data_IF_567886265307
#
_entry.id   IF_567886265307
#
_cell.length_a   1.000
_cell.length_b   1.000
_cell.length_c   1.000
_cell.angle_alpha   90.00
_cell.angle_beta   90.00
_cell.angle_gamma   90.00
#
_symmetry.space_group_name_H-M   'P 1'
#
loop_
_entity.id
_entity.type
_entity.pdbx_description
1 polymer ?
#
# COMPACT_ATOMS: atom_id res chain seq x y z
N UNK A 1 40.23 39.85 0.82
CA UNK A 1 40.62 38.36 0.49
C UNK A 1 39.31 37.72 0.67
N UNK A 2 38.25 37.87 -0.25
CA UNK A 2 36.89 36.87 -0.37
C UNK A 2 36.67 35.63 -0.59
N UNK A 3 36.85 35.02 0.76
CA UNK A 3 36.71 33.48 0.44
C UNK A 3 35.57 33.38 -0.32
N UNK A 4 35.56 33.18 -0.80
CA UNK A 4 34.25 32.17 -1.67
C UNK A 4 34.18 30.87 -1.19
N UNK A 5 33.50 30.83 0.03
CA UNK A 5 33.37 29.65 0.70
C UNK A 5 32.98 28.53 -0.70
N UNK A 6 33.64 27.35 -0.85
CA UNK A 6 33.04 26.13 -2.47
C UNK A 6 31.66 26.15 -1.36
N UNK A 7 30.80 26.14 -2.02
CA UNK A 7 29.08 25.72 -1.70
C UNK A 7 29.22 24.59 -1.49
N UNK A 8 28.89 23.74 -0.47
CA UNK A 8 29.35 22.04 0.31
C UNK A 8 27.88 21.23 -0.38
N UNK A 9 28.61 20.67 -0.80
CA UNK A 9 27.81 19.59 -2.02
C UNK A 9 27.28 18.57 -0.96
N UNK A 10 25.67 18.88 -1.20
CA UNK A 10 25.31 17.05 -0.52
C UNK A 10 25.83 15.92 -1.22
N UNK A 11 26.13 15.21 -0.64
CA UNK A 11 26.65 13.49 -1.31
C UNK A 11 25.71 13.12 -0.76
N UNK A 12 24.66 13.08 0.06
CA UNK A 12 23.64 12.45 0.40
C UNK A 12 22.40 13.02 0.74
N UNK A 13 21.04 12.48 0.62
CA UNK A 13 20.26 13.13 0.61
C UNK A 13 19.22 12.54 1.09
N UNK A 14 18.23 12.59 2.83
CA UNK A 14 17.77 12.09 2.89
C UNK A 14 16.33 12.69 3.27
N UNK A 15 14.69 11.84 2.28
CA UNK A 15 13.56 12.99 2.24
C UNK A 15 12.73 11.97 3.37
N UNK A 16 11.61 12.59 4.01
CA UNK A 16 10.52 12.05 5.02
C UNK A 16 9.67 12.92 4.18
N UNK A 17 8.54 11.95 4.03
CA UNK A 17 7.58 12.30 3.25
C UNK A 17 6.38 12.01 3.88
N UNK A 18 5.71 14.14 3.97
CA UNK A 18 4.69 13.96 4.39
C UNK A 18 3.33 14.07 3.52
N UNK A 19 2.62 14.56 3.82
CA UNK A 19 0.89 14.30 2.54
C UNK A 19 1.25 15.64 1.27
N UNK A 20 1.96 16.52 2.06
CA UNK A 20 1.73 17.98 1.25
C UNK A 20 3.27 18.61 1.16
N UNK A 21 4.33 17.99 2.06
CA UNK A 21 5.51 18.63 2.63
C UNK A 21 6.55 17.42 2.61
N UNK A 22 7.53 17.73 2.19
CA UNK A 22 9.17 16.58 2.41
C UNK A 22 9.57 17.80 3.23
N UNK A 23 10.73 17.15 4.04
CA UNK A 23 11.29 17.07 5.09
C UNK A 23 13.04 16.68 4.41
N UNK A 24 13.88 17.68 3.98
CA UNK A 24 15.15 17.11 3.46
C UNK A 24 16.29 17.47 4.26
N UNK A 25 16.85 16.80 4.52
CA UNK A 25 18.44 16.67 5.05
C UNK A 25 19.42 15.95 4.16
N UNK A 26 20.84 16.86 3.66
CA UNK A 26 21.41 16.84 2.74
C UNK A 26 22.80 16.60 4.12
N UNK A 27 23.47 15.37 3.51
CA UNK A 27 24.93 15.42 4.30
C UNK A 27 26.08 15.59 2.93
N UNK A 28 27.32 16.02 3.97
CA UNK A 28 28.22 16.08 3.20
C UNK A 28 29.20 14.33 3.06
N UNK A 29 30.42 14.79 2.45
CA UNK A 29 31.01 13.43 2.26
C UNK A 29 31.38 12.67 3.71
N UNK A 30 31.69 13.64 4.81
CA UNK A 30 31.97 13.66 6.10
C UNK A 30 30.61 13.72 7.36
N UNK A 31 29.57 13.50 6.30
CA UNK A 31 28.59 12.91 7.42
C UNK A 31 27.54 14.20 8.36
N UNK A 32 28.30 15.54 7.56
CA UNK A 32 27.57 16.74 8.39
C UNK A 32 26.51 17.73 7.37
N UNK A 33 25.84 18.02 8.37
CA UNK A 33 24.56 18.82 7.21
C UNK A 33 24.72 19.83 6.80
N UNK A 34 24.75 19.75 5.35
CA UNK A 34 24.74 21.29 4.52
C UNK A 34 23.39 21.40 4.08
N UNK A 35 22.48 20.66 3.95
CA UNK A 35 21.05 21.02 3.35
C UNK A 35 19.99 20.79 4.65
N UNK A 36 18.83 21.81 5.08
CA UNK A 36 18.29 21.65 5.97
C UNK A 36 16.84 22.22 5.13
N UNK A 37 15.87 21.72 4.47
CA UNK A 37 14.79 22.46 3.98
C UNK A 37 13.53 21.59 4.11
N UNK A 38 12.42 22.57 4.47
CA UNK A 38 11.12 21.50 3.89
C UNK A 38 10.55 22.59 2.94
N UNK A 39 10.27 21.21 1.81
CA UNK A 39 9.94 21.33 0.12
C UNK A 39 8.40 20.69 0.21
N UNK A 40 7.42 22.05 -0.43
CA UNK A 40 5.79 21.51 -0.76
C UNK A 40 6.54 20.41 -1.79
N UNK A 41 5.71 19.50 -1.63
CA UNK A 41 6.21 18.25 -2.82
C UNK A 41 6.20 18.28 -4.14
N UNK A 42 5.00 19.60 -4.58
CA UNK A 42 5.46 19.89 -6.23
C UNK A 42 6.26 20.55 -6.71
N UNK A 43 6.96 21.05 -5.55
CA UNK A 43 8.30 22.04 -6.19
C UNK A 43 9.39 20.93 -5.64
N UNK A 44 9.33 19.85 -5.52
CA UNK A 44 10.62 18.45 -5.16
C UNK A 44 11.48 18.65 -6.21
N UNK A 45 11.00 18.70 -7.37
CA UNK A 45 11.95 18.38 -9.03
C UNK A 45 12.44 19.54 -8.83
N UNK A 46 11.85 20.76 -9.03
CA UNK A 46 12.17 21.93 -9.38
C UNK A 46 13.23 22.45 -7.91
N UNK A 47 13.30 22.07 -7.15
CA UNK A 47 14.20 22.30 -5.93
C UNK A 47 15.69 21.13 -6.35
N UNK A 48 15.44 19.96 -6.41
CA UNK A 48 16.43 19.24 -6.57
C UNK A 48 17.13 19.24 -7.94
N UNK A 49 16.13 19.53 -9.03
CA UNK A 49 17.41 19.70 -10.31
C UNK A 49 18.60 20.57 -10.66
N UNK A 50 18.75 21.48 -9.69
CA UNK A 50 20.28 22.20 -9.79
C UNK A 50 21.16 21.50 -8.63
N UNK A 51 20.64 20.33 -7.74
CA UNK A 51 21.61 19.73 -6.81
C UNK A 51 22.60 18.80 -7.80
N UNK A 52 23.54 18.95 -7.40
CA UNK A 52 24.36 17.97 -8.32
C UNK A 52 23.67 16.32 -7.82
N UNK A 53 24.02 15.11 -8.87
CA UNK A 53 23.38 13.86 -8.53
C UNK A 53 24.33 13.26 -7.22
N UNK A 54 23.61 13.15 -6.38
CA UNK A 54 23.69 12.23 -5.30
C UNK A 54 22.97 11.31 -5.18
N UNK A 55 23.02 10.46 -3.68
CA UNK A 55 22.10 9.37 -3.30
C UNK A 55 21.48 10.15 -2.65
N UNK A 56 20.07 9.37 -2.93
CA UNK A 56 18.80 10.33 -1.99
C UNK A 56 18.21 8.91 -1.50
N UNK A 57 17.76 8.78 -0.62
CA UNK A 57 17.27 8.42 0.72
C UNK A 57 15.56 8.71 0.72
N UNK A 58 14.92 7.80 0.70
CA UNK A 58 12.88 8.44 0.78
C UNK A 58 12.52 7.22 1.31
N UNK A 59 11.76 7.28 2.73
CA UNK A 59 11.47 6.53 3.26
C UNK A 59 9.97 5.37 2.39
N UNK A 60 9.87 4.55 2.64
CA UNK A 60 9.09 3.40 1.72
C UNK A 60 7.75 3.57 2.56
N UNK A 61 6.56 4.35 1.42
CA UNK A 61 5.63 4.37 2.15
C UNK A 61 4.75 4.67 0.48
N UNK A 62 3.35 5.29 1.28
CA UNK A 62 2.46 5.82 0.61
C UNK A 62 3.27 7.14 -0.55
N UNK A 63 2.87 7.28 -1.80
CA UNK A 63 2.96 8.32 -2.47
C UNK A 63 4.65 8.54 -2.65
N UNK A 64 5.55 7.27 -2.56
CA UNK A 64 6.76 7.73 -2.52
C UNK A 64 7.34 7.01 -3.31
N UNK A 65 6.61 6.44 -4.54
CA UNK A 65 7.42 5.86 -5.62
C UNK A 65 7.05 6.53 -6.85
N UNK A 66 6.21 7.87 -6.76
CA UNK A 66 5.95 8.73 -7.80
C UNK A 66 7.52 9.99 -7.60
N UNK A 67 7.74 10.12 -6.50
CA UNK A 67 8.83 11.25 -6.17
C UNK A 67 10.20 10.56 -6.68
N UNK A 68 9.89 9.23 -6.04
CA UNK A 68 11.10 8.52 -6.33
C UNK A 68 11.97 8.32 -8.00
N UNK A 69 10.92 8.07 -9.00
CA UNK A 69 10.74 8.08 -10.36
C UNK A 69 11.22 9.55 -10.71
N UNK A 70 10.21 10.80 -10.24
CA UNK A 70 10.91 11.82 -11.31
C UNK A 70 12.39 12.08 -10.25
N UNK A 71 12.77 11.83 -9.26
CA UNK A 71 14.15 12.53 -8.81
C UNK A 71 15.52 11.45 -9.49
N UNK A 72 14.60 10.23 -10.20
CA UNK A 72 15.49 9.14 -10.38
C UNK A 72 15.88 9.90 -11.99
N UNK A 73 14.65 10.65 -12.97
CA UNK A 73 14.49 11.28 -14.02
C UNK A 73 15.64 12.63 -13.95
N UNK A 74 15.85 13.07 -13.36
CA UNK A 74 17.24 14.16 -12.58
C UNK A 74 18.48 13.51 -12.60
N UNK A 75 18.46 11.84 -12.43
CA UNK A 75 20.03 11.47 -12.31
C UNK A 75 20.58 11.50 -11.38
N UNK A 76 19.30 11.25 -9.98
CA UNK A 76 20.10 11.03 -8.63
C UNK A 76 20.24 9.69 -8.69
N UNK A 77 20.66 8.96 -7.83
CA UNK A 77 20.58 7.19 -6.84
C UNK A 77 19.45 7.36 -6.06
N UNK A 78 18.37 7.41 -6.33
CA UNK A 78 17.43 7.09 -5.36
C UNK A 78 16.58 5.80 -4.64
N UNK A 79 17.04 5.37 -3.57
CA UNK A 79 16.49 4.51 -2.52
C UNK A 79 15.73 4.76 -1.84
N UNK A 80 14.73 3.67 -1.78
CA UNK A 80 13.25 3.24 -0.72
C UNK A 80 13.68 2.92 0.31
N UNK A 81 13.99 3.55 1.20
CA UNK A 81 14.19 2.75 2.79
C UNK A 81 13.05 2.32 3.31
N UNK A 82 13.18 0.18 4.12
CA UNK A 82 12.02 0.33 4.79
C UNK A 82 11.91 1.14 5.91
N UNK A 83 10.75 1.35 6.67
CA UNK A 83 10.81 2.18 7.96
C UNK A 83 11.78 1.02 9.12
N UNK A 84 11.42 -0.10 9.00
CA UNK A 84 12.15 -0.83 10.08
C UNK A 84 13.78 -0.55 9.87
N UNK A 85 14.39 0.02 8.84
CA UNK A 85 16.06 0.53 8.81
C UNK A 85 16.03 1.44 8.83
N UNK A 86 15.59 2.41 9.12
CA UNK A 86 15.32 4.13 9.21
C UNK A 86 14.97 4.51 11.02
N UNK A 87 14.30 3.92 11.82
CA UNK A 87 14.15 3.78 12.98
C UNK A 87 15.17 3.53 14.01
N UNK A 88 16.54 2.56 13.65
CA UNK A 88 17.56 2.25 14.66
C UNK A 88 18.14 4.10 14.30
N UNK A 89 18.27 4.78 13.44
CA UNK A 89 19.11 5.67 13.40
C UNK A 89 18.44 7.25 14.00
N UNK A 90 17.09 7.22 14.79
CA UNK A 90 16.40 7.82 15.08
C UNK A 90 16.89 8.33 16.35
N UNK A 91 17.14 9.41 16.84
CA UNK A 91 17.62 9.86 17.77
C UNK A 91 16.89 11.04 18.61
N UNK A 92 16.26 10.86 19.99
CA UNK A 92 15.41 12.00 20.21
C UNK A 92 13.81 11.70 20.08
N UNK A 93 13.25 12.75 20.05
CA UNK A 93 11.53 12.91 20.42
C UNK A 93 11.36 12.95 18.67
N UNK A 94 10.32 12.37 18.43
CA UNK A 94 9.83 12.38 16.74
C UNK A 94 9.67 13.82 16.09
N UNK A 95 10.68 14.07 15.25
CA UNK A 95 10.71 15.05 14.12
C UNK A 95 10.94 15.01 12.95
N UNK A 96 10.96 15.46 12.63
CA UNK A 96 10.12 15.00 10.87
C UNK A 96 11.50 15.46 10.17
N UNK A 97 12.64 16.45 10.67
CA UNK A 97 13.87 16.40 10.20
C UNK A 97 14.94 15.62 10.67
N UNK A 98 14.43 14.63 12.10
CA UNK A 98 15.08 13.66 12.63
C UNK A 98 14.78 12.50 11.98
N UNK A 99 13.32 12.36 11.35
CA UNK A 99 13.36 11.52 10.36
C UNK A 99 13.91 11.45 9.20
N UNK A 100 14.11 12.60 8.45
CA UNK A 100 14.88 12.63 7.31
C UNK A 100 16.56 12.41 7.31
N UNK A 101 16.76 12.91 8.72
CA UNK A 101 18.49 12.44 8.58
C UNK A 101 18.91 10.77 9.05
N UNK A 102 17.82 10.55 9.86
CA UNK A 102 17.52 9.15 10.15
C UNK A 102 17.57 8.36 8.58
N UNK A 103 16.90 8.73 7.72
CA UNK A 103 17.01 8.43 6.21
C UNK A 103 18.44 8.38 5.37
N UNK A 104 18.73 9.67 5.43
CA UNK A 104 19.76 9.31 4.97
C UNK A 104 21.49 8.80 6.01
N UNK A 105 21.25 8.44 7.13
CA UNK A 105 22.33 7.59 7.73
C UNK A 105 21.86 6.20 7.08
N UNK A 106 20.70 5.76 7.01
CA UNK A 106 20.66 4.76 6.73
C UNK A 106 20.30 4.10 5.61
N UNK A 107 20.16 4.90 4.55
CA UNK A 107 20.28 4.64 2.96
C UNK A 107 22.13 4.20 2.45
N UNK A 108 23.17 5.13 3.13
CA UNK A 108 24.36 5.01 2.95
C UNK A 108 25.01 3.56 3.29
N UNK A 109 24.10 2.79 4.34
CA UNK A 109 24.54 1.36 4.75
C UNK A 109 24.64 0.31 3.87
N UNK A 110 25.06 -0.58 3.67
CA UNK A 110 25.33 -1.59 2.45
C UNK A 110 25.19 -2.42 3.26
N UNK A 111 24.36 -2.54 4.32
CA UNK A 111 23.25 -4.05 5.32
C UNK A 111 21.45 -3.12 4.98
N UNK A 112 21.35 -1.84 4.66
CA UNK A 112 19.94 -1.65 4.52
C UNK A 112 19.42 -2.00 3.16
N UNK A 113 18.39 -2.79 2.85
CA UNK A 113 17.77 -3.47 1.98
C UNK A 113 16.33 -2.70 1.40
N UNK A 114 16.95 -2.09 0.54
CA UNK A 114 15.89 -1.41 -0.14
C UNK A 114 15.41 -1.74 -1.07
N UNK A 115 14.23 -1.04 -0.78
CA UNK A 115 12.44 -1.69 -1.65
C UNK A 115 12.86 -0.80 -3.05
N UNK A 116 11.93 -1.66 -3.96
CA UNK A 116 12.44 -1.23 -5.53
C UNK A 116 11.72 -0.62 -5.85
N UNK A 117 12.00 0.94 -6.51
CA UNK A 117 10.69 1.54 -6.94
C UNK A 117 9.98 0.84 -7.91
N UNK A 118 8.62 0.86 -7.54
CA UNK A 118 7.45 0.07 -8.24
C UNK A 118 7.08 1.32 -9.76
N UNK A 119 7.26 0.40 -11.09
CA UNK A 119 6.49 1.24 -12.09
C UNK A 119 5.29 1.32 -12.18
N UNK A 120 4.54 2.39 -12.59
CA UNK A 120 3.10 2.20 -12.75
C UNK A 120 2.16 1.59 -13.13
N UNK A 121 2.46 0.33 -14.14
CA UNK A 121 2.20 -1.15 -14.27
C UNK A 121 1.99 -1.63 -12.59
N UNK A 122 3.17 -2.10 -11.97
CA UNK A 122 2.80 -2.27 -10.77
C UNK A 122 2.53 -1.72 -9.63
N UNK A 123 2.25 -0.48 -9.73
CA UNK A 123 0.83 0.56 -8.68
C UNK A 123 -0.27 0.28 -9.03
N UNK A 124 -0.33 -0.28 -10.23
CA UNK A 124 -2.04 -0.58 -11.12
C UNK A 124 -2.16 -1.78 -10.52
N UNK A 125 -1.18 -2.81 -10.61
CA UNK A 125 -1.75 -4.01 -9.91
C UNK A 125 -2.00 -3.69 -8.81
N UNK A 126 -0.79 -3.76 -7.76
CA UNK A 126 -1.22 -3.66 -6.39
C UNK A 126 -2.59 -3.04 -5.96
N UNK A 127 -2.65 -1.69 -6.89
CA UNK A 127 -4.41 -1.18 -6.97
C UNK A 127 -5.50 -1.87 -6.91
N UNK A 128 -5.40 -2.51 -8.21
CA UNK A 128 -6.32 -4.31 -8.70
C UNK A 128 -6.53 -4.86 -7.24
N UNK A 129 -5.16 -5.42 -6.85
CA UNK A 129 -5.38 -6.45 -5.27
C UNK A 129 -5.61 -5.56 -4.08
N UNK A 130 -5.77 -4.09 -4.08
CA UNK A 130 -6.43 -3.74 -3.06
C UNK A 130 -7.94 -3.97 -3.25
N UNK A 131 -8.31 -3.31 -4.16
CA UNK A 131 -10.02 -3.28 -4.99
C UNK A 131 -10.57 -4.51 -4.56
N UNK A 132 -9.84 -5.76 -4.91
CA UNK A 132 -10.30 -6.86 -5.38
C UNK A 132 -10.77 -7.55 -3.49
N UNK A 133 -9.39 -7.37 -2.56
CA UNK A 133 -9.55 -7.39 -1.36
C UNK A 133 -10.83 -6.98 -0.80
N UNK A 134 -10.96 -5.10 -0.32
CA UNK A 134 -11.60 -4.71 -0.26
C UNK A 134 -13.00 -5.41 -1.05
N UNK A 135 -13.56 -5.81 -2.28
CA UNK A 135 -14.86 -6.19 -2.31
C UNK A 135 -15.33 -7.68 -1.59
N UNK A 136 -13.99 -8.60 -1.54
CA UNK A 136 -14.06 -9.36 -1.05
C UNK A 136 -14.31 -9.60 0.74
N UNK A 137 -13.77 -8.60 1.15
CA UNK A 137 -14.42 -8.43 2.35
C UNK A 137 -15.66 -7.85 2.47
N UNK A 138 -15.96 -7.08 1.23
CA UNK A 138 -17.56 -6.44 1.67
C UNK A 138 -18.62 -7.72 1.54
N UNK A 139 -18.12 -8.60 0.47
CA UNK A 139 -19.04 -9.62 0.02
C UNK A 139 -19.31 -10.76 1.38
N UNK A 140 -18.32 -10.81 2.21
CA UNK A 140 -17.77 -12.08 3.59
C UNK A 140 -19.04 -11.09 4.31
N UNK A 141 -19.49 -9.67 4.34
CA UNK A 141 -20.16 -9.48 5.40
C UNK A 141 -21.43 -9.08 5.15
N UNK A 142 -21.98 -9.09 3.99
CA UNK A 142 -23.23 -9.61 3.53
C UNK A 142 -23.64 -10.61 3.70
N UNK A 143 -22.87 -11.44 3.27
CA UNK A 143 -23.22 -13.30 3.19
C UNK A 143 -23.18 -13.53 4.96
N UNK A 144 -22.45 -12.87 5.86
CA UNK A 144 -22.61 -13.19 7.42
C UNK A 144 -23.93 -12.39 7.37
N UNK A 145 -24.19 -11.44 7.09
CA UNK A 145 -25.26 -10.60 7.35
C UNK A 145 -26.35 -11.31 6.93
N UNK A 146 -26.86 -12.17 5.90
CA UNK A 146 -27.93 -12.92 6.16
C UNK A 146 -28.01 -14.29 6.38
N UNK A 147 -26.95 -14.64 6.68
CA UNK A 147 -27.13 -16.35 7.40
C UNK A 147 -27.41 -15.54 8.75
N UNK A 148 -27.12 -14.54 9.92
CA UNK A 148 -27.34 -14.10 10.92
C UNK A 148 -29.15 -14.15 10.97
N UNK A 149 -29.22 -13.19 9.99
CA UNK A 149 -30.98 -12.86 9.84
C UNK A 149 -31.61 -14.26 9.32
N UNK A 150 -31.31 -15.12 9.42
CA UNK A 150 -32.09 -16.30 9.04
C UNK A 150 -31.62 -17.42 9.88
N UNK A 151 -30.65 -17.14 10.93
CA UNK A 151 -30.67 -17.71 12.07
C UNK A 151 -31.17 -17.26 13.30
N UNK A 152 -31.72 -15.92 13.33
CA UNK A 152 -32.22 -15.26 13.83
C UNK A 152 -34.02 -15.71 13.63
N UNK A 153 -34.17 -16.41 12.56
CA UNK A 153 -35.54 -17.19 12.94
C UNK A 153 -35.52 -18.81 12.20
N UNK A 154 -34.33 -19.56 13.15
CA UNK A 154 -34.25 -20.52 13.45
C UNK A 154 -33.70 -21.75 12.25
N UNK A 155 -33.10 -20.80 11.16
CA UNK A 155 -33.37 -21.49 9.57
C UNK A 155 -31.52 -21.28 10.01
N UNK A 156 -30.76 -22.43 10.35
CA UNK A 156 -29.41 -22.51 10.02
C UNK A 156 -28.84 -23.22 8.68
N UNK A 157 -27.71 -22.31 8.13
CA UNK A 157 -27.48 -22.94 6.87
C UNK A 157 -25.82 -23.23 7.09
N UNK A 158 -25.45 -24.43 6.58
CA UNK A 158 -24.03 -24.86 6.94
C UNK A 158 -22.66 -23.94 6.66
N UNK A 159 -21.79 -23.52 6.89
CA UNK A 159 -20.60 -22.61 6.61
C UNK A 159 -20.13 -22.73 5.36
N UNK A 160 -19.63 -21.80 4.46
CA UNK A 160 -19.40 -21.69 3.28
C UNK A 160 -20.34 -21.12 2.10
N UNK A 161 -19.51 -20.31 1.22
CA UNK A 161 -20.58 -20.04 0.15
C UNK A 161 -21.23 -20.13 -0.61
N UNK A 162 -20.55 -21.57 -1.19
CA UNK A 162 -21.68 -22.79 -1.70
C UNK A 162 -22.81 -22.73 -1.12
N UNK A 163 -23.18 -23.39 0.08
CA UNK A 163 -24.48 -23.80 0.32
C UNK A 163 -25.19 -22.71 0.78
N UNK A 164 -24.93 -21.56 1.12
CA UNK A 164 -25.72 -20.44 0.73
C UNK A 164 -25.84 -20.28 -0.65
N UNK A 165 -25.40 -20.06 -1.38
CA UNK A 165 -25.92 -19.57 -2.82
C UNK A 165 -27.01 -21.05 -3.02
N UNK A 166 -26.60 -21.91 -2.81
CA UNK A 166 -27.58 -23.21 -3.33
C UNK A 166 -29.04 -23.53 -2.25
N UNK A 167 -28.94 -23.00 -1.26
CA UNK A 167 -30.64 -22.60 -0.75
C UNK A 167 -30.95 -21.86 -0.72
N UNK A 168 -30.04 -20.54 -0.55
CA UNK A 168 -31.44 -19.46 -0.37
C UNK A 168 -32.53 -18.83 -1.39
N UNK A 169 -31.99 -19.60 -2.49
CA UNK A 169 -33.58 -19.36 -3.55
C UNK A 169 -35.09 -20.18 -2.86
N UNK A 170 -34.34 -21.79 -2.46
CA UNK A 170 -35.63 -22.18 -1.85
C UNK A 170 -36.29 -21.82 -0.22
N UNK A 171 -35.15 -21.38 0.45
CA UNK A 171 -35.55 -20.94 1.54
C UNK A 171 -36.21 -19.73 1.38
N UNK A 172 -36.50 -18.78 0.83
CA UNK A 172 -36.94 -17.45 0.26
C UNK A 172 -38.16 -17.80 -0.11
N UNK A 173 -38.09 -18.80 -1.36
CA UNK A 173 -40.06 -19.19 -1.91
C UNK A 173 -40.58 -19.93 -0.57
N UNK A 174 -40.20 -21.14 0.01
CA UNK A 174 -40.49 -22.24 0.81
C UNK A 174 -41.06 -21.45 2.27
N UNK A 175 -40.38 -20.58 2.76
CA UNK A 175 -39.90 -20.30 4.06
C UNK A 175 -40.97 -18.79 4.76
N UNK A 176 -42.01 -18.37 3.68
CA UNK A 176 -43.05 -17.28 4.12
C UNK A 176 -43.54 -17.35 5.28
N UNK A 177 -43.31 -18.88 6.16
CA UNK A 177 -44.31 -19.10 7.41
C UNK A 177 -43.35 -18.89 8.46
N UNK A 178 -42.19 -18.52 8.01
CA UNK A 178 -41.34 -18.20 9.03
C UNK A 178 -40.48 -17.07 9.37
N UNK A 179 -40.58 -16.24 8.21
CA UNK A 179 -39.60 -15.11 7.37
C UNK A 179 -40.90 -13.91 7.10
N UNK A 180 -41.04 -12.94 7.55
CA UNK A 180 -41.92 -11.83 7.24
C UNK A 180 -41.90 -11.50 6.04
N UNK A 181 -42.68 -11.15 5.18
CA UNK A 181 -42.81 -10.01 3.78
C UNK A 181 -41.09 -9.38 3.93
N UNK A 182 -41.01 -8.09 5.17
CA UNK A 182 -40.08 -7.29 5.22
C UNK A 182 -38.95 -8.53 5.24
N UNK A 183 -38.52 -9.53 5.76
CA UNK A 183 -37.31 -9.59 5.90
C UNK A 183 -36.99 -10.37 4.85
N UNK A 184 -38.05 -11.03 3.92
CA UNK A 184 -37.70 -11.67 2.52
C UNK A 184 -37.41 -10.64 1.61
N UNK A 185 -37.48 -9.15 1.42
CA UNK A 185 -36.93 -8.23 0.69
C UNK A 185 -35.38 -7.92 1.56
N UNK A 186 -35.34 -7.57 2.72
CA UNK A 186 -33.97 -7.26 2.91
C UNK A 186 -32.92 -8.20 2.57
N UNK A 187 -33.58 -9.93 2.72
CA UNK A 187 -32.82 -10.69 2.41
C UNK A 187 -31.99 -10.83 0.95
N UNK A 188 -33.54 -10.41 -0.05
CA UNK A 188 -33.43 -10.26 -1.58
C UNK A 188 -32.60 -9.21 -1.59
N UNK A 189 -32.59 -8.28 -1.35
CA UNK A 189 -31.97 -6.61 -1.75
C UNK A 189 -30.21 -6.82 -1.61
N UNK A 190 -30.00 -7.69 0.16
CA UNK A 190 -28.33 -8.56 0.58
C UNK A 190 -28.14 -9.61 -0.73
N UNK A 191 -28.77 -10.50 -1.25
CA UNK A 191 -28.61 -10.90 -2.42
C UNK A 191 -28.15 -10.31 -3.31
N UNK A 192 -29.12 -9.47 -3.86
CA UNK A 192 -28.51 -8.58 -5.26
C UNK A 192 -27.25 -7.38 -4.61
N UNK A 193 -27.21 -7.06 -3.59
CA UNK A 193 -25.33 -6.97 -3.50
C UNK A 193 -24.78 -7.76 -3.49
N UNK A 194 -24.73 -8.71 -3.02
CA UNK A 194 -23.85 -10.01 -2.84
C UNK A 194 -23.42 -9.99 -4.40
N UNK A 195 -24.58 -10.47 -5.27
CA UNK A 195 -24.28 -11.25 -6.53
C UNK A 195 -23.75 -9.86 -7.72
N UNK A 196 -23.76 -8.61 -7.52
CA UNK A 196 -23.31 -7.12 -7.99
C UNK A 196 -21.39 -7.24 -7.62
N UNK A 197 -21.73 -7.94 -6.18
CA UNK A 197 -19.75 -8.21 -5.74
C UNK A 197 -19.13 -9.15 -6.41
N UNK A 198 -19.84 -10.06 -6.25
CA UNK A 198 -19.35 -11.36 -7.01
C UNK A 198 -18.98 -11.47 -8.80
N UNK A 199 -19.97 -9.97 -9.34
CA UNK A 199 -19.80 -9.92 -10.79
C UNK A 199 -18.64 -9.09 -10.84
N UNK A 200 -18.10 -8.12 -10.04
CA UNK A 200 -17.18 -7.07 -9.93
C UNK A 200 -15.91 -8.05 -9.36
N UNK A 201 -15.60 -8.89 -8.48
CA UNK A 201 -14.50 -9.44 -8.18
C UNK A 201 -14.15 -10.96 -9.29
N UNK A 202 -15.16 -11.30 -9.99
CA UNK A 202 -14.66 -11.90 -10.96
C UNK A 202 -14.09 -11.08 -12.29
N UNK A 203 -14.53 -10.36 -12.70
CA UNK A 203 -14.15 -9.03 -13.37
C UNK A 203 -12.46 -8.95 -13.11
N UNK A 204 -12.23 -7.83 -12.04
CA UNK A 204 -11.06 -7.67 -11.30
C UNK A 204 -10.05 -9.06 -11.45
N UNK A 205 -10.68 -9.82 -11.10
CA UNK A 205 -9.82 -11.20 -11.21
C UNK A 205 -9.20 -11.45 -12.30
N UNK A 206 -10.04 -11.54 -13.18
CA UNK A 206 -9.96 -11.99 -15.05
C UNK A 206 -8.56 -10.70 -15.36
N UNK A 207 -8.74 -9.48 -14.99
CA UNK A 207 -7.73 -8.53 -14.84
C UNK A 207 -6.93 -8.62 -14.51
N UNK A 208 -6.67 -8.90 -13.33
CA UNK A 208 -5.35 -9.40 -12.77
C UNK A 208 -4.80 -10.75 -13.16
N UNK A 209 -5.24 -11.84 -13.47
CA UNK A 209 -4.67 -12.79 -14.08
C UNK A 209 -3.76 -12.48 -16.27
N UNK A 210 -4.53 -11.85 -16.66
CA UNK A 210 -4.95 -11.17 -17.88
C UNK A 210 -2.70 -10.72 -17.82
N UNK A 211 -3.26 -9.75 -16.61
CA UNK A 211 -1.99 -8.98 -16.50
C UNK A 211 -1.10 -9.64 -16.19
N UNK A 212 -1.53 -10.56 -15.52
CA UNK A 212 0.01 -11.92 -14.64
C UNK A 212 0.86 -12.52 -15.55
N UNK A 213 -0.26 -13.00 -16.78
CA UNK A 213 -0.30 -13.53 -17.68
C UNK A 213 1.32 -13.03 -19.08
N UNK A 214 1.02 -11.54 -18.94
CA UNK A 214 1.48 -10.28 -19.86
C UNK A 214 2.87 -10.20 -19.09
N UNK A 215 3.07 -10.64 -18.04
CA UNK A 215 4.06 -9.85 -16.85
C UNK A 215 5.23 -10.19 -17.87
N UNK A 216 6.34 -9.02 -17.64
CA UNK A 216 7.34 -9.40 -18.53
C UNK A 216 8.37 -9.64 -17.63
N UNK A 217 7.85 -9.62 -16.03
CA UNK A 217 9.12 -9.84 -15.15
C UNK A 217 9.08 -11.23 -14.28
N UNK A 218 9.92 -11.67 -13.52
CA UNK A 218 9.87 -13.02 -12.81
C UNK A 218 8.25 -13.28 -12.30
N UNK A 219 7.67 -14.47 -11.54
CA UNK A 219 6.60 -14.39 -11.23
C UNK A 219 6.74 -14.05 -9.57
N UNK A 220 8.04 -14.12 -9.10
CA UNK A 220 8.08 -13.88 -7.63
C UNK A 220 8.02 -12.52 -7.66
N UNK A 221 8.23 -11.43 -8.19
CA UNK A 221 7.85 -9.49 -8.42
C UNK A 221 6.35 -9.53 -8.18
N UNK A 222 5.39 -10.51 -9.16
CA UNK A 222 4.17 -10.22 -8.88
C UNK A 222 3.42 -10.46 -7.39
N UNK A 223 4.52 -11.77 -7.05
CA UNK A 223 4.20 -12.07 -5.66
C UNK A 223 4.62 -11.40 -5.07
N UNK A 224 5.34 -10.39 -4.69
CA UNK A 224 5.80 -9.59 -3.49
C UNK A 224 4.68 -8.21 -3.47
N UNK A 225 4.76 -7.86 -4.82
CA UNK A 225 3.60 -6.81 -5.18
C UNK A 225 2.09 -6.96 -4.19
N UNK A 226 1.32 -8.07 -4.69
CA UNK A 226 0.15 -9.11 -3.53
C UNK A 226 0.90 -9.54 -2.13
N UNK A 227 1.87 -9.89 -1.97
CA UNK A 227 2.49 -10.01 -0.26
C UNK A 227 2.71 -8.90 0.57
N UNK A 228 2.35 -7.51 -0.30
CA UNK A 228 2.28 -6.21 1.06
C UNK A 228 0.91 -5.98 1.13
N UNK A 229 -0.13 -6.49 0.24
CA UNK A 229 -1.39 -6.35 0.83
C UNK A 229 -2.01 -7.21 2.20
N UNK A 230 -1.35 -8.23 2.29
CA UNK A 230 -1.42 -9.20 3.93
C UNK A 230 -0.39 -8.56 4.96
N UNK A 231 -1.10 -8.19 6.05
CA UNK A 231 -0.17 -7.77 7.04
C UNK A 231 0.34 -9.11 7.90
N UNK A 232 1.43 -9.72 8.19
CA UNK A 232 1.67 -10.95 8.74
C UNK A 232 1.29 -11.09 9.71
N UNK A 233 0.13 -11.80 9.95
CA UNK A 233 -0.31 -12.21 11.52
C UNK A 233 -1.77 -12.16 11.48
N UNK A 234 -1.90 -13.49 11.46
CA UNK A 234 -2.93 -14.53 11.58
C UNK A 234 -1.67 -15.75 12.33
N UNK A 235 -1.33 -15.98 13.54
CA UNK A 235 -0.71 -16.94 14.47
C UNK A 235 -1.69 -18.05 14.14
N UNK A 236 -1.92 -19.37 13.72
CA UNK A 236 -2.13 -20.33 13.92
C UNK A 236 -2.67 -21.02 15.08
N UNK A 237 -3.73 -20.91 15.56
CA UNK A 237 -4.05 -21.40 16.80
C UNK A 237 -3.02 -23.03 17.34
N UNK A 238 -2.55 -22.57 18.36
CA UNK A 238 -1.75 -24.59 18.65
C UNK A 238 -2.67 -25.38 18.96
N UNK A 239 -2.80 -26.14 18.85
CA UNK A 239 -3.43 -27.27 19.33
C UNK A 239 -3.59 -27.52 20.63
#
# INVERSE_FOLDING_TARGET
MSHKTAATIAHTIGIDTGKNTLHLIGLDDKGAIVLREKVARDRITVRLANVPQCLIGIEAGMATHYVARELSALGHDVKQVPPAYAKPFRQGHKNDFRDALAIAEAVQRPSTRCVPVKTDDQLDLQALHRVRSRLVGQRTAVINQIRSFLLEHGIAIRQGLRFLRQQLPAILAKRSDVLSPRMIRIIEDLSGDWRRLDERIEHITAEIEVLATNWPQPRWVFRACASEIHPPGRVAPSQ
#
